data_IF_858186932697
#
_entry.id   IF_858186932697
#
_cell.length_a   1.000
_cell.length_b   1.000
_cell.length_c   1.000
_cell.angle_alpha   90.00
_cell.angle_beta   90.00
_cell.angle_gamma   90.00
#
_symmetry.space_group_name_H-M   'P 1'
#
loop_
_entity.id
_entity.type
_entity.pdbx_description
1 polymer ?
#
# COMPACT_ATOMS: atom_id res chain seq x y z
N UNK A 1 -1.75 -8.25 -18.86
CA UNK A 1 -0.19 -8.72 -17.70
C UNK A 1 -0.60 -9.59 -17.01
N UNK A 2 0.87 -10.30 -17.21
CA UNK A 2 0.76 -11.85 -16.45
C UNK A 2 0.55 -11.81 -15.10
N UNK A 3 -0.28 -12.77 -14.37
CA UNK A 3 -0.59 -12.51 -13.22
C UNK A 3 0.87 -12.65 -12.18
N UNK A 4 1.77 -12.95 -12.62
CA UNK A 4 2.71 -12.68 -11.95
C UNK A 4 3.50 -11.13 -11.32
N UNK A 5 3.26 -10.45 -12.11
CA UNK A 5 3.66 -9.00 -11.96
C UNK A 5 3.09 -8.42 -10.91
N UNK A 6 1.51 -8.98 -11.17
CA UNK A 6 0.36 -8.26 -10.01
C UNK A 6 1.02 -9.11 -8.94
N UNK A 7 1.31 -10.07 -8.32
CA UNK A 7 1.38 -10.79 -6.81
C UNK A 7 3.09 -9.94 -6.59
N UNK A 8 3.89 -10.00 -7.82
CA UNK A 8 5.18 -9.08 -7.21
C UNK A 8 5.11 -7.62 -6.77
N UNK A 9 3.92 -7.15 -7.57
CA UNK A 9 3.94 -6.00 -6.47
C UNK A 9 3.03 -5.71 -5.44
N UNK A 10 2.19 -6.18 -5.61
CA UNK A 10 1.60 -6.08 -3.93
C UNK A 10 2.36 -6.77 -2.95
N UNK A 11 3.60 -7.81 -3.50
CA UNK A 11 4.18 -7.87 -2.41
C UNK A 11 5.38 -7.24 -2.11
N UNK A 12 5.41 -6.64 -2.82
CA UNK A 12 6.48 -5.08 -2.46
C UNK A 12 5.76 -4.16 -1.95
N UNK A 13 4.71 -4.15 -2.10
CA UNK A 13 3.77 -2.88 -1.24
C UNK A 13 3.94 -3.15 -0.20
N UNK A 14 3.62 -4.71 0.29
CA UNK A 14 3.07 -5.25 1.61
C UNK A 14 4.78 -5.06 2.30
N UNK A 15 5.88 -5.52 1.81
CA UNK A 15 6.81 -5.06 2.59
C UNK A 15 7.20 -3.60 2.90
N UNK A 16 6.81 -2.63 2.11
CA UNK A 16 6.57 -1.37 1.98
C UNK A 16 5.99 -0.91 3.16
N UNK A 17 4.80 -1.36 3.39
CA UNK A 17 4.27 -0.65 4.37
C UNK A 17 4.92 -1.73 5.90
N UNK A 18 5.40 -2.57 6.02
CA UNK A 18 6.16 -3.41 7.26
C UNK A 18 7.18 -2.83 7.48
N UNK A 19 7.77 -2.33 6.50
CA UNK A 19 8.92 -1.43 6.60
C UNK A 19 8.87 -0.32 7.32
N UNK A 20 7.96 0.66 6.77
CA UNK A 20 7.23 1.49 7.13
C UNK A 20 7.11 1.81 8.82
N UNK A 21 6.27 0.55 9.03
CA UNK A 21 5.57 0.48 10.02
C UNK A 21 6.69 0.61 11.35
N UNK A 22 7.50 -0.35 11.31
CA UNK A 22 8.86 -0.87 11.96
C UNK A 22 10.03 0.45 11.83
N UNK A 23 9.57 1.43 10.48
CA UNK A 23 10.66 2.96 10.70
C UNK A 23 9.53 4.11 11.59
N UNK A 24 8.46 3.48 12.50
CA UNK A 24 7.62 4.45 12.63
C UNK A 24 7.21 5.93 12.10
N UNK A 25 7.37 5.34 10.74
CA UNK A 25 6.16 6.07 9.78
C UNK A 25 5.10 5.48 9.34
N UNK A 26 3.91 6.63 9.24
CA UNK A 26 2.75 6.56 9.38
C UNK A 26 1.66 6.61 8.10
N UNK A 27 2.41 7.07 7.22
CA UNK A 27 2.33 7.12 5.84
C UNK A 27 3.30 6.98 4.67
N UNK A 28 3.12 6.12 3.51
CA UNK A 28 3.66 5.56 2.71
C UNK A 28 2.81 6.10 1.20
N UNK A 29 3.51 6.94 0.25
CA UNK A 29 2.83 6.62 -1.13
C UNK A 29 3.29 5.68 -1.53
N UNK A 30 2.44 4.65 -2.69
CA UNK A 30 2.76 4.05 -3.89
C UNK A 30 2.20 3.86 -4.92
N UNK A 31 3.08 4.19 -5.78
CA UNK A 31 2.54 4.15 -7.42
C UNK A 31 1.79 2.47 -7.72
N UNK A 32 0.96 2.78 -8.85
CA UNK A 32 0.73 1.79 -9.78
C UNK A 32 -0.60 0.89 -8.79
N UNK A 33 -0.89 1.21 -7.73
CA UNK A 33 -2.06 0.60 -6.99
C UNK A 33 -3.28 0.03 -8.21
N UNK A 34 -3.70 -0.95 -8.55
CA UNK A 34 -4.81 -1.33 -9.12
C UNK A 34 -5.92 -1.05 -7.73
N UNK A 35 -7.52 -1.26 -8.52
CA UNK A 35 -8.13 -1.10 -7.22
C UNK A 35 -8.35 -2.26 -6.63
N UNK A 36 -8.44 -2.78 -6.80
CA UNK A 36 -8.38 -4.75 -6.18
C UNK A 36 -7.09 -4.67 -5.19
N UNK A 37 -6.32 -3.95 -5.17
CA UNK A 37 -4.97 -4.14 -4.35
C UNK A 37 -5.18 -2.56 -3.23
N UNK A 38 -6.39 -2.25 -3.72
CA UNK A 38 -6.60 -0.65 -2.83
C UNK A 38 -7.68 -1.05 -2.22
N UNK A 39 -8.83 -1.88 -2.25
CA UNK A 39 -10.07 -2.42 -2.00
C UNK A 39 -9.28 -3.59 -0.88
N UNK A 40 -8.37 -4.41 -1.13
CA UNK A 40 -7.30 -5.01 -0.10
C UNK A 40 -6.80 -4.58 1.10
N UNK A 41 -6.42 -3.36 0.93
CA UNK A 41 -5.80 -2.61 2.05
C UNK A 41 -6.80 -1.97 2.86
N UNK A 42 -7.67 -1.25 2.16
CA UNK A 42 -8.90 -0.75 2.81
C UNK A 42 -9.54 -1.64 3.53
N UNK A 43 -9.85 -3.18 3.22
CA UNK A 43 -10.39 -4.13 4.09
C UNK A 43 -9.54 -4.61 4.95
N UNK A 44 -8.10 -4.49 5.15
CA UNK A 44 -7.17 -4.60 5.92
C UNK A 44 -6.79 -3.47 7.15
N UNK A 45 -7.85 -2.27 6.89
CA UNK A 45 -8.00 -1.08 7.87
C UNK A 45 -6.99 -0.67 7.78
N UNK A 46 -6.64 0.06 6.33
CA UNK A 46 -5.75 0.73 5.95
C UNK A 46 -6.62 2.02 5.52
N UNK A 47 -5.59 3.34 5.67
CA UNK A 47 -6.78 4.69 5.05
C UNK A 47 -6.31 5.03 3.73
N UNK A 48 -6.40 4.66 2.42
CA UNK A 48 -6.02 4.68 1.11
C UNK A 48 -6.45 5.71 0.20
N UNK A 49 -5.88 6.67 0.11
CA UNK A 49 -6.02 7.77 -0.57
C UNK A 49 -5.44 7.92 -1.86
N UNK A 50 -6.04 8.78 -2.97
CA UNK A 50 -5.28 9.21 -3.74
C UNK A 50 -4.44 10.69 -3.71
N UNK A 51 -2.90 9.94 -4.26
CA UNK A 51 -2.05 11.33 -4.40
C UNK A 51 -1.48 12.11 -5.40
N UNK A 52 -0.72 13.08 -5.60
CA UNK A 52 -0.52 13.62 -6.70
C UNK A 52 0.58 12.69 -7.63
N UNK A 53 0.95 11.34 -6.95
CA UNK A 53 2.63 10.77 -7.14
C UNK A 53 1.93 9.15 -7.45
N UNK A 54 0.44 9.54 -6.70
CA UNK A 54 0.38 7.64 -6.30
C UNK A 54 -0.77 7.26 -5.36
N UNK A 55 -0.71 6.34 -4.24
CA UNK A 55 -1.47 6.30 -3.49
C UNK A 55 -0.82 6.33 -2.18
N UNK A 56 -1.87 7.05 -1.16
CA UNK A 56 -1.27 7.28 -0.06
C UNK A 56 -2.01 6.50 1.29
N UNK A 57 -1.34 5.25 1.48
CA UNK A 57 -1.41 4.59 2.55
C UNK A 57 -0.87 5.02 3.78
N UNK A 58 -1.99 4.92 4.60
CA UNK A 58 -2.22 5.39 6.36
C UNK A 58 -2.62 4.87 6.94
N UNK A 59 -1.85 5.12 8.14
CA UNK A 59 -2.20 3.52 9.36
C UNK A 59 -1.96 4.44 10.47
N UNK A 60 -2.90 4.40 11.60
CA UNK A 60 -2.54 4.56 13.13
C UNK A 60 -1.79 3.84 13.99
N UNK A 61 -0.24 4.52 14.40
CA UNK A 61 0.70 3.57 15.20
C UNK A 61 -0.06 3.67 16.71
N UNK A 62 -0.25 2.43 17.02
CA UNK A 62 -0.48 2.37 18.75
C UNK A 62 0.06 3.24 19.54
#
# INVERSE_FOLDING_TARGET
MRKAQIRAHADTVQQSIIRAAVANISEITVPNLTDDEIDALRDAGYTVEAGIRGWNICWAQK
#
